data_IF_491331801129
#
_entry.id   IF_491331801129
#
_cell.length_a   1.000
_cell.length_b   1.000
_cell.length_c   1.000
_cell.angle_alpha   90.00
_cell.angle_beta   90.00
_cell.angle_gamma   90.00
#
_symmetry.space_group_name_H-M   'P 1'
#
loop_
_entity.id
_entity.type
_entity.pdbx_description
1 polymer ?
#
# COMPACT_ATOMS: atom_id res chain seq x y z
N UNK A 1 -4.00 -18.25 -56.08
CA UNK A 1 -4.36 -18.22 -54.61
C UNK A 1 -4.57 -16.89 -54.25
N UNK A 2 -5.25 -16.13 -54.57
CA UNK A 2 -6.14 -15.50 -53.45
C UNK A 2 -5.32 -14.76 -52.28
N UNK A 3 -5.66 -13.54 -52.28
CA UNK A 3 -6.28 -12.69 -51.02
C UNK A 3 -4.98 -11.91 -49.70
N UNK A 4 -4.32 -11.29 -49.68
CA UNK A 4 -4.44 -10.56 -48.64
C UNK A 4 -4.77 -9.27 -48.76
N UNK A 5 -5.24 -8.19 -48.76
CA UNK A 5 -4.64 -6.82 -48.56
C UNK A 5 -6.19 -6.39 -48.05
N UNK A 6 -5.64 -5.32 -46.81
CA UNK A 6 -6.56 -4.92 -46.35
C UNK A 6 -7.26 -5.17 -44.79
N UNK A 7 -6.74 -4.85 -43.88
CA UNK A 7 -7.18 -4.24 -42.45
C UNK A 7 -6.82 -3.80 -41.59
N UNK A 8 -6.75 -1.71 -41.93
CA UNK A 8 -6.36 -0.46 -41.49
C UNK A 8 -7.70 -0.16 -41.23
N UNK A 9 -8.39 0.64 -39.59
CA UNK A 9 -9.00 1.41 -39.44
C UNK A 9 -10.49 1.00 -38.79
N UNK A 10 -10.87 0.82 -37.59
CA UNK A 10 -11.87 0.48 -37.08
C UNK A 10 -11.84 1.90 -35.58
N UNK A 11 -12.52 3.20 -35.41
CA UNK A 11 -12.71 3.78 -34.61
C UNK A 11 -13.86 4.46 -34.05
N UNK A 12 -14.21 4.29 -33.09
CA UNK A 12 -15.58 4.02 -32.34
C UNK A 12 -16.06 5.33 -32.36
N UNK A 13 -17.00 5.53 -33.61
CA UNK A 13 -18.09 6.54 -33.66
C UNK A 13 -19.63 5.87 -34.28
N UNK A 14 -20.34 5.75 -33.09
CA UNK A 14 -21.57 5.70 -33.47
C UNK A 14 -22.59 4.80 -32.03
N UNK A 15 -22.91 5.93 -31.44
CA UNK A 15 -23.81 5.03 -30.36
C UNK A 15 -24.26 6.35 -29.50
N UNK A 16 -25.32 7.24 -30.33
CA UNK A 16 -25.77 8.45 -29.63
C UNK A 16 -27.67 8.56 -30.12
N UNK A 17 -28.00 7.72 -31.33
CA UNK A 17 -29.10 7.95 -31.83
C UNK A 17 -30.12 6.72 -30.71
N UNK A 18 -30.13 6.17 -30.02
CA UNK A 18 -31.72 5.37 -29.80
C UNK A 18 -32.61 5.88 -28.52
N UNK A 19 -32.12 7.36 -28.38
CA UNK A 19 -33.05 7.70 -27.01
C UNK A 19 -34.06 8.77 -27.50
N UNK A 20 -34.93 9.13 -28.46
CA UNK A 20 -35.59 9.81 -28.37
C UNK A 20 -36.41 9.76 -29.33
N UNK A 21 -37.02 8.65 -28.73
CA UNK A 21 -38.83 7.87 -29.31
C UNK A 21 -39.60 7.37 -28.73
N UNK A 22 -39.66 7.78 -26.82
CA UNK A 22 -40.76 7.19 -26.26
C UNK A 22 -40.78 8.50 -25.41
N UNK A 23 -41.84 9.63 -25.97
CA UNK A 23 -42.08 10.69 -24.93
C UNK A 23 -43.73 11.56 -25.85
N UNK A 24 -43.96 10.73 -27.13
CA UNK A 24 -45.44 11.08 -27.36
C UNK A 24 -46.10 10.11 -27.89
N UNK A 25 -46.89 9.50 -26.57
CA UNK A 25 -47.87 9.47 -27.46
C UNK A 25 -49.02 8.87 -25.85
N UNK A 26 -49.70 10.16 -25.55
CA UNK A 26 -50.99 10.15 -24.51
C UNK A 26 -52.11 9.52 -24.88
N UNK A 27 -52.35 8.91 -23.89
CA UNK A 27 -53.90 8.65 -23.39
C UNK A 27 -55.32 8.47 -24.60
N UNK A 28 -55.61 7.12 -24.12
CA UNK A 28 -56.74 6.92 -24.85
C UNK A 28 -57.61 5.78 -23.78
N UNK A 29 -58.50 5.66 -23.44
CA UNK A 29 -59.69 4.66 -22.53
C UNK A 29 -59.70 4.87 -20.80
N UNK A 30 -60.60 4.96 -20.66
CA UNK A 30 -61.43 5.07 -19.28
C UNK A 30 -62.01 3.83 -19.31
N UNK A 31 -62.06 2.77 -18.27
CA UNK A 31 -63.17 2.02 -17.96
C UNK A 31 -64.22 0.94 -18.44
N UNK A 32 -64.09 -0.34 -18.02
CA UNK A 32 -64.54 -0.98 -17.12
C UNK A 32 -64.17 -2.29 -16.56
N UNK A 33 -65.08 -3.03 -15.72
CA UNK A 33 -64.85 -3.34 -14.69
C UNK A 33 -64.78 -5.19 -14.52
N UNK A 34 -63.74 -5.31 -13.20
CA UNK A 34 -64.19 -6.54 -12.84
C UNK A 34 -63.35 -7.96 -13.15
N UNK A 35 -62.27 -8.06 -13.17
CA UNK A 35 -62.32 -9.90 -13.13
C UNK A 35 -60.14 -9.65 -11.67
N UNK A 36 -61.22 -10.38 -10.94
CA UNK A 36 -60.39 -11.01 -9.81
C UNK A 36 -58.99 -11.83 -10.14
N UNK A 37 -57.90 -11.53 -10.14
CA UNK A 37 -56.79 -11.77 -10.49
C UNK A 37 -55.62 -10.99 -8.96
N UNK A 38 -55.67 -12.22 -8.67
CA UNK A 38 -54.45 -12.08 -7.22
C UNK A 38 -53.14 -11.82 -7.77
N UNK A 39 -53.30 -10.14 -7.65
CA UNK A 39 -51.34 -9.79 -7.70
C UNK A 39 -50.92 -10.21 -6.80
N UNK A 40 -49.64 -11.10 -7.29
CA UNK A 40 -48.64 -11.56 -6.29
C UNK A 40 -47.82 -10.28 -5.50
N UNK A 41 -48.62 -10.55 -4.37
CA UNK A 41 -47.68 -9.71 -3.43
C UNK A 41 -46.41 -9.18 -3.31
N UNK A 42 -45.42 -9.53 -4.54
CA UNK A 42 -44.04 -9.32 -4.39
C UNK A 42 -43.62 -8.64 -2.91
N UNK A 43 -43.53 -8.74 -2.05
CA UNK A 43 -42.98 -8.88 -0.99
C UNK A 43 -41.53 -8.78 -1.10
N UNK A 44 -41.48 -8.13 -1.88
CA UNK A 44 -39.69 -8.30 -1.46
C UNK A 44 -39.61 -8.16 -0.52
N UNK A 45 -38.94 -9.05 0.41
CA UNK A 45 -38.65 -9.20 1.82
C UNK A 45 -37.27 -8.50 1.33
N UNK A 46 -37.24 -7.30 1.45
CA UNK A 46 -35.75 -6.25 1.83
C UNK A 46 -35.42 -7.25 3.02
N UNK A 47 -34.75 -7.59 3.11
CA UNK A 47 -34.17 -8.63 4.42
C UNK A 47 -34.07 -7.54 5.42
N UNK A 48 -34.91 -6.89 6.48
CA UNK A 48 -34.47 -6.43 7.29
C UNK A 48 -32.67 -6.56 7.81
N UNK A 49 -31.94 -5.45 8.28
CA UNK A 49 -30.97 -5.58 8.96
C UNK A 49 -30.88 -5.76 10.33
N UNK A 50 -31.61 -7.30 10.01
CA UNK A 50 -31.38 -8.68 11.22
C UNK A 50 -29.51 -7.79 11.67
N UNK A 51 -29.49 -7.20 12.82
CA UNK A 51 -28.19 -6.84 13.38
C UNK A 51 -28.07 -8.15 13.78
N UNK A 52 -26.44 -8.02 12.78
CA UNK A 52 -25.58 -9.85 12.71
C UNK A 52 -25.09 -9.46 14.23
N UNK A 53 -25.30 -9.62 15.54
CA UNK A 53 -24.95 -9.67 16.19
C UNK A 53 -23.75 -10.51 16.27
N UNK A 54 -22.50 -9.95 15.85
CA UNK A 54 -21.31 -10.22 15.96
C UNK A 54 -20.78 -11.04 17.16
N UNK A 55 -21.38 -11.85 17.49
CA UNK A 55 -20.23 -12.95 18.77
C UNK A 55 -18.74 -12.94 18.00
N UNK A 56 -18.39 -12.27 18.89
CA UNK A 56 -17.09 -12.00 18.82
C UNK A 56 -16.87 -13.19 19.70
N UNK A 57 -16.55 -14.55 18.02
CA UNK A 57 -16.05 -16.11 19.11
C UNK A 57 -15.03 -15.78 20.03
N UNK A 58 -15.79 -16.07 21.32
CA UNK A 58 -14.21 -16.16 22.24
C UNK A 58 -13.20 -16.79 21.98
N UNK A 59 -12.16 -16.11 21.88
CA UNK A 59 -10.66 -17.11 21.50
C UNK A 59 -10.32 -17.49 22.65
N UNK A 60 -10.90 -18.18 23.71
CA UNK A 60 -10.80 -18.44 25.05
C UNK A 60 -10.31 -19.61 24.59
N UNK A 61 -10.08 -20.19 23.59
CA UNK A 61 -10.30 -21.69 23.65
C UNK A 61 -9.04 -21.72 22.66
N UNK A 62 -8.50 -20.98 22.56
CA UNK A 62 -7.22 -21.23 21.57
C UNK A 62 -5.92 -20.71 22.45
N UNK A 63 -4.67 -21.40 21.93
CA UNK A 63 -3.41 -20.93 23.36
C UNK A 63 -3.16 -19.64 23.12
N UNK A 64 -3.88 -18.41 22.13
CA UNK A 64 -2.86 -17.46 21.93
C UNK A 64 -4.35 -16.74 22.33
N UNK A 65 -3.84 -15.09 21.91
CA UNK A 65 -4.85 -14.10 21.55
C UNK A 65 -4.48 -13.76 20.65
N UNK A 66 -5.34 -13.36 19.57
CA UNK A 66 -5.92 -12.66 18.76
C UNK A 66 -6.49 -11.65 18.53
N UNK A 67 -5.74 -10.40 18.59
CA UNK A 67 -6.06 -8.82 18.57
C UNK A 67 -5.76 -8.30 17.14
N UNK A 68 -7.01 -7.27 16.45
CA UNK A 68 -7.37 -6.52 15.70
C UNK A 68 -5.83 -5.66 15.88
N UNK A 69 -5.24 -5.13 14.94
CA UNK A 69 -4.39 -3.98 15.27
C UNK A 69 -4.96 -2.46 14.89
N UNK A 70 -5.03 -1.70 15.75
CA UNK A 70 -5.23 -0.55 15.59
C UNK A 70 -4.57 0.29 14.98
N UNK A 71 -4.62 0.16 13.51
CA UNK A 71 -4.09 0.80 12.21
C UNK A 71 -4.89 2.09 11.77
N UNK A 72 -3.78 3.13 12.08
CA UNK A 72 -4.05 4.66 12.03
C UNK A 72 -5.25 4.63 10.16
N UNK A 73 -6.31 5.39 10.42
CA UNK A 73 -7.55 5.72 8.83
C UNK A 73 -6.27 5.75 7.71
N UNK A 74 -7.11 5.07 6.56
CA UNK A 74 -6.27 4.62 5.63
C UNK A 74 -5.13 5.96 4.98
N UNK A 75 -6.28 7.23 5.09
CA UNK A 75 -6.15 8.52 4.51
C UNK A 75 -4.99 9.29 5.73
N UNK A 76 -4.79 8.97 6.62
CA UNK A 76 -3.74 9.45 7.34
C UNK A 76 -2.66 8.53 7.09
N UNK A 77 -1.62 7.31 6.49
CA UNK A 77 -1.33 6.65 6.30
C UNK A 77 -0.57 6.96 4.67
N UNK A 78 0.23 7.99 4.67
CA UNK A 78 0.15 8.48 3.59
C UNK A 78 2.15 7.62 3.15
N UNK A 79 3.08 8.12 3.97
CA UNK A 79 4.68 6.93 3.99
C UNK A 79 5.13 8.51 3.70
N UNK A 80 4.38 9.64 4.24
CA UNK A 80 5.38 10.97 4.28
C UNK A 80 5.91 11.11 5.37
N UNK A 81 7.30 11.13 5.90
CA UNK A 81 8.10 11.98 6.38
C UNK A 81 7.29 12.81 7.59
N UNK A 82 7.31 14.01 6.42
CA UNK A 82 6.62 15.60 7.50
C UNK A 82 5.10 15.56 6.89
N UNK A 83 4.06 15.83 7.65
CA UNK A 83 2.41 15.84 7.73
C UNK A 83 2.13 17.13 7.03
N UNK A 84 3.03 18.43 7.36
CA UNK A 84 2.90 19.33 6.93
C UNK A 84 3.80 19.68 4.99
N UNK A 85 3.55 21.12 5.18
CA UNK A 85 4.20 21.38 3.45
C UNK A 85 5.58 21.42 3.65
N UNK A 86 5.88 22.02 4.45
CA UNK A 86 6.57 23.48 5.32
C UNK A 86 6.68 24.53 5.83
N UNK A 87 8.08 24.57 6.40
CA UNK A 87 8.13 26.39 6.85
C UNK A 87 7.61 26.94 5.69
N UNK A 88 7.36 28.73 5.90
CA UNK A 88 7.19 29.84 4.94
C UNK A 88 7.89 31.09 5.47
N UNK A 89 8.39 32.04 5.16
CA UNK A 89 8.73 33.06 5.44
C UNK A 89 7.45 33.70 5.19
N UNK A 90 6.77 35.10 6.43
CA UNK A 90 6.14 35.88 6.28
C UNK A 90 6.43 36.87 5.40
N UNK A 91 7.75 37.04 5.51
CA UNK A 91 7.90 38.55 4.18
C UNK A 91 8.31 38.09 2.82
N UNK A 92 8.22 36.53 2.22
CA UNK A 92 8.30 36.14 1.31
C UNK A 92 7.05 36.99 -0.13
N UNK A 93 7.54 37.57 -1.20
CA UNK A 93 6.78 37.95 -2.01
C UNK A 93 5.38 36.47 -2.56
N UNK A 94 4.26 37.49 -2.71
CA UNK A 94 3.17 36.07 -3.48
C UNK A 94 3.93 35.98 -4.76
N UNK A 95 3.70 34.62 -5.26
CA UNK A 95 3.91 34.21 -6.67
C UNK A 95 3.28 35.24 -7.64
N UNK A 96 4.41 35.48 -8.74
CA UNK A 96 4.07 36.59 -10.07
C UNK A 96 4.37 37.91 -9.69
N UNK A 97 4.47 38.25 -8.00
CA UNK A 97 4.80 39.75 -7.91
C UNK A 97 6.54 39.76 -8.10
N UNK A 98 7.22 38.66 -7.98
CA UNK A 98 8.60 38.70 -8.17
C UNK A 98 9.52 39.29 -9.27
N UNK A 99 8.73 39.31 -10.52
CA UNK A 99 8.52 39.60 -11.65
C UNK A 99 8.45 41.15 -11.90
N UNK A 100 8.01 42.20 -10.76
CA UNK A 100 7.41 43.12 -11.21
C UNK A 100 8.58 43.92 -11.03
N UNK A 101 9.14 45.15 -11.90
CA UNK A 101 10.37 45.98 -11.40
C UNK A 101 9.49 46.82 -10.57
N UNK A 102 8.25 47.30 -10.95
CA UNK A 102 7.60 49.06 -10.40
C UNK A 102 8.08 48.37 -8.72
N UNK A 103 7.64 46.77 -8.38
CA UNK A 103 7.37 46.54 -6.73
C UNK A 103 8.87 46.93 -6.14
N UNK A 104 10.02 46.57 -6.86
CA UNK A 104 11.13 47.15 -6.25
C UNK A 104 11.57 48.51 -6.18
N UNK A 105 11.04 49.57 -6.43
CA UNK A 105 10.77 51.01 -6.68
C UNK A 105 9.48 51.44 -5.46
N UNK A 106 8.34 50.81 -5.33
CA UNK A 106 7.58 51.01 -4.23
C UNK A 106 7.96 51.22 -2.80
N UNK A 107 7.21 51.93 -2.17
CA UNK A 107 6.98 52.19 -1.00
C UNK A 107 6.65 51.01 -0.07
N UNK A 108 7.53 51.33 1.54
CA UNK A 108 7.77 49.80 2.15
C UNK A 108 6.20 49.02 2.23
N UNK A 109 5.14 50.35 2.55
CA UNK A 109 4.03 49.70 2.72
C UNK A 109 3.12 48.71 1.48
N UNK A 110 3.56 49.34 1.17
CA UNK A 110 2.85 48.54 -0.35
C UNK A 110 3.73 47.34 -0.63
N UNK A 111 5.19 47.31 -0.58
CA UNK A 111 5.81 45.49 -0.93
C UNK A 111 4.96 44.64 0.39
N UNK A 112 4.95 45.45 1.47
CA UNK A 112 4.64 44.80 2.71
C UNK A 112 2.59 43.93 1.90
N UNK A 113 2.08 44.70 1.78
CA UNK A 113 0.96 44.12 0.96
C UNK A 113 1.01 42.90 0.49
N UNK A 114 2.27 42.93 -0.02
CA UNK A 114 2.42 41.67 -1.59
C UNK A 114 3.59 40.87 -0.87
N UNK A 115 3.27 41.03 0.46
CA UNK A 115 4.35 39.77 1.14
C UNK A 115 2.96 38.68 1.45
N UNK A 116 3.60 37.28 1.83
CA UNK A 116 2.71 36.25 2.10
C UNK A 116 2.12 36.11 3.15
N UNK A 117 2.47 36.93 4.44
CA UNK A 117 2.05 37.29 5.83
C UNK A 117 0.53 37.91 5.71
N UNK A 118 0.31 38.41 4.53
CA UNK A 118 -1.34 39.02 4.01
C UNK A 118 -1.90 38.56 3.02
N UNK A 119 -1.29 37.06 2.25
CA UNK A 119 -1.94 36.71 1.71
C UNK A 119 -2.93 35.84 2.02
N UNK A 120 -3.60 35.32 1.14
CA UNK A 120 -4.70 33.53 1.14
C UNK A 120 -3.89 32.87 1.29
N UNK A 121 -4.13 31.91 1.83
CA UNK A 121 -3.82 30.52 2.64
C UNK A 121 -3.56 29.65 0.98
N UNK A 122 -4.56 29.69 0.25
CA UNK A 122 -4.50 29.05 -1.59
C UNK A 122 -2.83 29.77 -1.63
N UNK A 123 -2.57 31.08 -1.70
CA UNK A 123 -1.13 31.68 -2.29
C UNK A 123 -0.14 31.43 -1.86
N UNK A 124 -0.01 31.14 -0.34
CA UNK A 124 0.67 30.39 0.35
C UNK A 124 1.27 29.16 0.35
N UNK A 125 0.16 28.41 0.31
CA UNK A 125 -0.22 27.06 -0.39
C UNK A 125 0.85 26.92 -1.80
N UNK A 126 0.53 27.52 -2.91
CA UNK A 126 1.12 27.40 -4.48
C UNK A 126 2.35 28.17 -4.02
N UNK A 127 2.65 29.28 -3.19
CA UNK A 127 4.05 29.32 -3.28
C UNK A 127 5.19 28.34 -2.64
N UNK A 128 4.50 27.64 -1.87
CA UNK A 128 5.26 26.39 -1.27
C UNK A 128 5.06 25.27 -2.00
N UNK A 129 4.19 24.99 -2.93
CA UNK A 129 4.28 23.97 -4.07
C UNK A 129 5.28 24.40 -4.71
N UNK A 130 5.32 25.71 -5.22
CA UNK A 130 6.61 26.22 -6.09
C UNK A 130 7.94 25.85 -5.66
N UNK A 131 8.14 26.61 -4.75
CA UNK A 131 9.54 25.84 -3.39
C UNK A 131 9.58 24.72 -4.00
N UNK A 132 9.28 23.84 -3.59
CA UNK A 132 9.22 22.05 -3.76
C UNK A 132 9.24 21.96 -4.96
N UNK A 133 8.21 22.25 -5.65
CA UNK A 133 8.58 21.66 -7.08
C UNK A 133 10.19 22.31 -7.82
N UNK A 134 10.52 23.13 -7.52
CA UNK A 134 11.65 24.12 -8.23
C UNK A 134 13.15 23.14 -7.72
N UNK A 135 12.95 22.11 -6.42
CA UNK A 135 13.66 21.28 -6.14
C UNK A 135 13.77 19.52 -7.01
N UNK A 136 12.82 19.86 -7.51
CA UNK A 136 12.68 18.92 -8.77
C UNK A 136 12.49 18.60 -9.89
N UNK A 137 12.24 19.29 -10.30
CA UNK A 137 11.75 19.95 -11.87
C UNK A 137 13.65 19.67 -12.43
N UNK A 138 13.16 19.49 -13.93
CA UNK A 138 14.37 19.35 -14.41
C UNK A 138 14.87 20.55 -15.50
N UNK A 139 13.97 21.24 -15.72
CA UNK A 139 14.58 22.60 -16.45
C UNK A 139 12.96 23.81 -15.77
N UNK A 140 13.06 25.06 -15.27
CA UNK A 140 11.89 25.86 -15.24
C UNK A 140 11.33 25.62 -15.55
N UNK A 141 10.83 25.39 -16.62
CA UNK A 141 9.34 25.30 -17.39
C UNK A 141 8.49 23.77 -17.41
N UNK A 142 9.57 22.62 -16.99
CA UNK A 142 9.04 21.25 -16.54
C UNK A 142 7.68 21.07 -15.32
N UNK A 143 6.67 21.38 -16.39
CA UNK A 143 5.68 20.77 -15.77
C UNK A 143 4.73 19.52 -15.37
N UNK A 144 5.28 18.70 -16.42
CA UNK A 144 4.54 17.23 -16.68
C UNK A 144 5.50 16.26 -16.47
N UNK A 145 7.02 16.44 -16.32
CA UNK A 145 7.39 15.24 -15.60
C UNK A 145 7.29 14.60 -14.63
N UNK A 146 7.51 13.02 -14.95
CA UNK A 146 6.87 12.03 -13.88
C UNK A 146 7.06 12.62 -12.14
N UNK A 147 8.44 13.37 -11.84
CA UNK A 147 9.03 13.68 -10.77
C UNK A 147 8.04 15.09 -10.29
N UNK A 148 7.55 15.53 -11.46
CA UNK A 148 7.08 17.12 -11.05
C UNK A 148 5.81 16.78 -10.61
N UNK A 149 5.17 15.40 -10.91
CA UNK A 149 3.78 15.11 -10.93
C UNK A 149 4.00 14.25 -9.37
N UNK A 150 4.93 13.81 -8.92
CA UNK A 150 5.13 13.05 -7.58
C UNK A 150 5.23 14.15 -6.39
N UNK A 151 5.88 15.52 -7.19
CA UNK A 151 5.88 16.39 -5.94
C UNK A 151 4.53 17.49 -5.85
N UNK A 152 3.92 17.29 -6.74
CA UNK A 152 2.34 18.42 -6.30
C UNK A 152 1.80 17.26 -5.98
N UNK A 153 1.40 15.86 -6.29
CA UNK A 153 0.79 14.89 -5.48
C UNK A 153 1.22 15.06 -4.00
N UNK A 154 2.52 15.43 -3.57
CA UNK A 154 2.92 15.45 -2.46
C UNK A 154 2.58 16.49 -1.75
N UNK A 155 2.78 17.76 -2.14
CA UNK A 155 1.99 19.09 -1.39
C UNK A 155 0.44 18.58 -1.11
N UNK A 156 -0.68 18.35 -2.18
CA UNK A 156 -1.67 18.50 -2.61
C UNK A 156 -2.00 17.13 -1.42
N UNK A 157 -1.85 16.18 -1.03
CA UNK A 157 -1.25 15.10 0.19
C UNK A 157 -1.10 15.77 1.33
N UNK A 158 -0.22 16.31 1.86
CA UNK A 158 0.14 17.42 3.21
C UNK A 158 -0.51 18.40 3.23
N UNK A 159 -1.58 19.39 2.56
CA UNK A 159 -2.52 20.42 2.38
C UNK A 159 -3.90 19.17 2.89
N UNK A 160 -4.23 17.96 2.81
CA UNK A 160 -4.85 17.51 3.25
C UNK A 160 -4.86 17.21 4.55
N UNK A 161 -3.76 16.64 4.74
CA UNK A 161 -3.24 16.00 6.21
C UNK A 161 -3.43 17.38 7.22
N UNK A 162 -3.35 18.18 6.57
CA UNK A 162 -3.29 19.72 7.52
C UNK A 162 -4.82 19.84 7.64
N UNK A 163 -5.42 19.68 6.60
CA UNK A 163 -7.14 20.06 6.57
C UNK A 163 -7.67 19.06 7.90
N UNK A 164 -7.36 18.13 7.73
CA UNK A 164 -8.00 16.73 8.38
C UNK A 164 -7.40 16.64 10.00
N UNK A 165 -6.05 17.07 9.95
CA UNK A 165 -5.85 17.60 11.28
C UNK A 165 -6.41 19.03 12.05
N UNK A 166 -5.97 19.99 11.34
CA UNK A 166 -6.64 21.39 11.88
C UNK A 166 -7.86 21.94 11.48
N UNK A 167 -9.03 21.38 10.45
CA UNK A 167 -10.28 22.10 10.28
C UNK A 167 -11.04 20.98 10.49
N UNK A 168 -10.83 19.92 9.44
CA UNK A 168 -12.01 19.02 9.54
C UNK A 168 -11.34 17.47 9.11
N UNK A 169 -12.11 16.88 10.00
CA UNK A 169 -11.17 14.86 10.41
C UNK A 169 -12.36 14.27 9.14
N UNK A 170 -13.77 14.87 9.13
CA UNK A 170 -14.91 13.78 8.65
C UNK A 170 -15.42 14.19 7.17
N UNK A 171 -14.74 15.71 6.80
CA UNK A 171 -14.67 15.58 5.07
C UNK A 171 -14.40 14.26 4.36
N UNK A 172 -16.03 13.82 3.65
CA UNK A 172 -15.58 12.69 2.95
C UNK A 172 -14.75 12.68 1.40
N UNK A 173 -15.12 13.78 0.81
CA UNK A 173 -15.10 14.40 -0.30
C UNK A 173 -13.24 14.29 -0.45
N UNK A 174 -12.72 14.80 0.59
CA UNK A 174 -11.04 15.00 0.77
C UNK A 174 -10.05 13.10 0.94
N UNK A 175 -10.99 12.99 1.72
CA UNK A 175 -10.74 11.59 2.02
C UNK A 175 -10.75 10.94 0.89
N UNK A 176 -12.08 10.76 -0.19
CA UNK A 176 -11.53 10.24 -1.74
C UNK A 176 -10.06 10.67 -2.39
N UNK A 177 -10.53 11.91 -2.41
CA UNK A 177 -9.27 12.51 -3.10
C UNK A 177 -8.18 12.18 -3.00
N UNK A 178 -7.71 11.85 -1.39
CA UNK A 178 -6.34 11.91 -0.88
C UNK A 178 -6.09 10.10 -0.81
N UNK A 179 -7.04 9.34 -1.00
CA UNK A 179 -6.54 8.16 -1.50
C UNK A 179 -6.38 7.98 -2.97
N UNK A 180 -7.21 8.35 -3.86
CA UNK A 180 -6.62 8.63 -5.14
C UNK A 180 -5.18 9.19 -5.72
N UNK A 181 -5.02 10.39 -5.00
CA UNK A 181 -3.53 11.17 -4.84
C UNK A 181 -2.49 9.76 -3.95
N UNK A 182 -2.87 9.20 -3.30
CA UNK A 182 -2.06 8.25 -3.06
C UNK A 182 -1.76 7.20 -3.64
N UNK A 183 -2.49 6.71 -4.75
CA UNK A 183 -2.86 5.94 -5.37
C UNK A 183 -2.00 5.93 -6.61
N UNK A 184 -2.23 7.43 -7.23
CA UNK A 184 -1.74 8.03 -8.64
C UNK A 184 -0.20 8.02 -7.98
N UNK A 185 0.86 8.62 -7.19
CA UNK A 185 1.48 9.03 -6.80
C UNK A 185 2.49 7.55 -6.49
N UNK A 186 1.93 6.31 -5.99
CA UNK A 186 2.37 5.10 -5.92
C UNK A 186 2.50 4.56 -7.47
N UNK A 187 1.30 4.59 -7.96
CA UNK A 187 1.43 4.12 -9.46
C UNK A 187 3.09 4.90 -10.29
N UNK A 188 3.47 6.76 -10.42
CA UNK A 188 4.51 7.24 -10.25
C UNK A 188 5.81 6.90 -9.85
N UNK A 189 5.48 6.33 -9.00
CA UNK A 189 7.18 5.93 -8.12
C UNK A 189 7.22 4.17 -8.35
N UNK A 190 6.52 3.76 -8.77
CA UNK A 190 7.05 2.44 -9.46
C UNK A 190 7.63 2.92 -11.12
N UNK A 191 6.85 3.54 -11.52
CA UNK A 191 6.70 3.67 -12.79
C UNK A 191 8.20 4.49 -13.20
N UNK A 192 8.63 5.09 -12.18
CA UNK A 192 9.98 5.86 -12.12
C UNK A 192 11.35 4.95 -11.52
N UNK A 193 10.80 3.89 -10.44
CA UNK A 193 11.59 3.04 -9.86
C UNK A 193 12.13 1.89 -11.04
N UNK A 194 11.36 1.52 -11.77
CA UNK A 194 11.73 0.60 -13.04
C UNK A 194 12.54 0.95 -14.09
N UNK A 195 11.96 2.43 -14.49
CA UNK A 195 12.99 3.23 -15.34
C UNK A 195 14.50 4.01 -15.06
N UNK A 196 14.47 4.53 -13.95
CA UNK A 196 15.51 5.16 -13.38
C UNK A 196 15.57 4.77 -11.75
N UNK A 197 16.79 4.09 -10.97
CA UNK A 197 16.51 3.66 -10.15
C UNK A 197 16.99 5.00 -9.61
N UNK A 198 18.32 5.82 -9.96
CA UNK A 198 19.07 6.88 -9.48
C UNK A 198 18.09 7.64 -9.03
N UNK A 199 17.35 8.51 -10.68
CA UNK A 199 16.61 9.36 -10.14
C UNK A 199 15.23 9.11 -8.90
N UNK A 200 14.71 7.59 -9.04
CA UNK A 200 13.86 7.44 -8.12
C UNK A 200 14.41 7.55 -6.38
N UNK A 201 15.54 7.33 -6.51
CA UNK A 201 16.75 7.27 -4.71
C UNK A 201 16.53 9.01 -4.79
N UNK A 202 16.82 9.88 -5.69
CA UNK A 202 17.09 10.95 -5.56
C UNK A 202 15.36 12.35 -5.03
N UNK A 203 14.75 11.58 -5.68
CA UNK A 203 13.28 11.83 -5.17
C UNK A 203 12.88 11.74 -4.34
N UNK A 204 12.60 10.61 -3.82
CA UNK A 204 12.40 10.38 -2.63
C UNK A 204 13.17 10.39 -1.65
N UNK A 205 14.37 10.70 -1.36
CA UNK A 205 15.46 11.73 -0.55
C UNK A 205 14.75 12.98 0.04
N UNK A 206 15.22 14.05 -1.52
CA UNK A 206 13.94 15.20 -1.22
C UNK A 206 12.81 15.69 -0.70
N UNK A 207 11.81 14.89 -0.93
CA UNK A 207 10.77 15.10 -0.32
C UNK A 207 10.29 14.08 0.19
N UNK A 208 11.26 13.04 0.95
CA UNK A 208 11.13 12.64 2.36
C UNK A 208 10.08 11.65 2.64
N UNK A 209 10.15 11.08 1.31
CA UNK A 209 8.85 9.86 1.30
C UNK A 209 9.37 8.36 1.54
N UNK A 210 9.06 7.45 2.60
CA UNK A 210 8.64 6.51 2.45
C UNK A 210 8.06 5.19 1.84
N UNK A 211 8.71 5.12 0.51
CA UNK A 211 7.70 4.16 -0.26
C UNK A 211 8.42 2.56 -0.08
N UNK A 212 7.69 1.42 -0.25
CA UNK A 212 7.51 0.28 -0.58
C UNK A 212 7.26 0.14 -1.90
N UNK A 213 8.47 -0.03 -2.43
CA UNK A 213 8.51 -0.89 -4.23
C UNK A 213 7.50 -2.23 -3.81
N UNK A 214 7.11 -2.77 -5.36
CA UNK A 214 6.25 -3.88 -4.99
C UNK A 214 7.08 -4.90 -5.45
N UNK A 215 6.85 -6.30 -4.61
CA UNK A 215 8.03 -7.20 -4.71
C UNK A 215 7.34 -8.04 -6.07
N UNK A 216 8.08 -8.41 -7.33
CA UNK A 216 7.81 -9.69 -7.85
C UNK A 216 7.50 -11.20 -7.36
N UNK A 217 6.34 -11.28 -7.48
CA UNK A 217 6.12 -12.53 -7.36
C UNK A 217 5.51 -12.45 -5.85
N UNK A 218 5.63 -11.55 -5.23
CA UNK A 218 4.55 -11.20 -3.81
C UNK A 218 3.25 -11.05 -3.52
N UNK A 219 2.49 -11.84 -3.48
CA UNK A 219 1.03 -11.57 -3.38
C UNK A 219 0.83 -10.87 -2.18
N UNK A 220 0.52 -9.69 -1.90
CA UNK A 220 0.33 -9.42 -0.89
C UNK A 220 -1.39 -9.37 -0.34
N UNK A 221 -1.58 -10.41 0.69
CA UNK A 221 -2.78 -10.50 0.74
C UNK A 221 -3.63 -9.87 2.20
N UNK A 222 -4.96 -9.44 1.91
CA UNK A 222 -5.76 -8.72 2.91
C UNK A 222 -5.37 -9.13 4.56
N UNK A 223 -5.14 -8.27 5.32
CA UNK A 223 -5.22 -9.18 6.98
C UNK A 223 -6.65 -9.02 6.87
N UNK A 224 -7.00 -10.39 6.84
CA UNK A 224 -8.32 -10.84 7.58
C UNK A 224 -8.44 -11.80 8.60
N UNK A 225 -8.90 -11.82 9.50
CA UNK A 225 -9.44 -12.17 11.18
C UNK A 225 -9.08 -14.07 10.91
N UNK A 226 -9.74 -14.25 10.06
CA UNK A 226 -9.36 -15.55 9.74
C UNK A 226 -8.03 -16.14 9.14
N UNK A 227 -7.66 -15.42 8.26
CA UNK A 227 -5.85 -15.15 7.69
C UNK A 227 -5.01 -15.13 8.91
N UNK A 228 -5.49 -14.08 9.48
CA UNK A 228 -4.36 -13.84 11.15
C UNK A 228 -4.63 -14.92 12.14
N UNK A 229 -5.52 -15.49 12.16
CA UNK A 229 -5.94 -16.72 13.34
C UNK A 229 -5.13 -17.73 12.43
N UNK A 230 -4.94 -18.18 11.52
CA UNK A 230 -4.61 -19.56 10.82
C UNK A 230 -3.20 -18.85 10.72
N UNK A 231 -3.02 -17.96 10.92
CA UNK A 231 -0.57 -17.65 10.68
C UNK A 231 -0.72 -18.03 12.19
N UNK A 232 -1.11 -17.59 13.47
CA UNK A 232 -0.97 -17.11 14.51
C UNK A 232 -1.07 -19.25 15.04
N UNK A 233 -1.90 -19.94 14.58
CA UNK A 233 -1.57 -21.17 14.45
C UNK A 233 -0.68 -21.97 13.74
N UNK A 234 -0.91 -21.65 12.83
CA UNK A 234 0.83 -22.12 11.78
C UNK A 234 1.96 -21.83 12.97
N UNK A 235 1.78 -20.77 13.22
CA UNK A 235 3.40 -19.99 14.05
C UNK A 235 3.35 -21.03 15.54
N UNK A 236 2.41 -21.41 16.15
CA UNK A 236 1.98 -21.96 17.61
C UNK A 236 2.48 -23.42 17.24
N UNK A 237 2.20 -24.35 15.70
CA UNK A 237 2.32 -25.76 15.80
C UNK A 237 3.81 -25.67 15.36
N UNK A 238 4.37 -24.89 14.90
CA UNK A 238 6.03 -24.61 14.27
C UNK A 238 6.38 -24.81 15.49
N UNK A 239 6.28 -23.78 16.36
CA UNK A 239 7.02 -23.99 17.53
C UNK A 239 6.93 -24.91 18.73
N UNK A 240 5.77 -25.56 18.57
CA UNK A 240 5.44 -26.88 19.20
C UNK A 240 6.61 -27.70 18.47
N UNK A 241 6.33 -28.23 17.35
CA UNK A 241 7.50 -28.86 16.37
C UNK A 241 8.83 -28.86 16.47
N UNK A 242 9.38 -27.44 16.48
CA UNK A 242 10.65 -27.14 17.01
C UNK A 242 10.94 -27.77 18.33
N UNK A 243 10.27 -27.31 19.38
CA UNK A 243 10.42 -27.65 20.40
C UNK A 243 10.79 -29.29 20.87
N UNK A 244 9.96 -29.88 20.08
CA UNK A 244 9.81 -30.99 20.02
C UNK A 244 11.14 -31.87 19.46
N UNK A 245 11.51 -31.53 18.34
CA UNK A 245 12.43 -31.87 17.82
C UNK A 245 13.77 -31.52 18.23
N UNK A 246 13.93 -30.23 19.18
CA UNK A 246 15.02 -29.82 20.07
C UNK A 246 15.07 -30.66 21.43
N UNK A 247 13.96 -31.60 21.83
CA UNK A 247 14.07 -32.33 23.01
C UNK A 247 14.56 -33.83 22.65
N UNK A 248 14.33 -34.34 21.44
CA UNK A 248 14.47 -35.66 20.63
C UNK A 248 15.82 -35.24 20.18
N UNK A 249 16.51 -34.41 20.12
CA UNK A 249 17.85 -34.07 19.20
C UNK A 249 18.91 -34.45 20.55
N UNK A 250 18.07 -33.88 21.29
CA UNK A 250 19.04 -33.55 23.05
C UNK A 250 19.18 -35.58 23.24
N UNK A 251 17.62 -36.01 23.27
CA UNK A 251 17.85 -37.29 23.69
C UNK A 251 18.40 -38.40 22.72
N UNK A 252 18.92 -38.25 21.39
CA UNK A 252 19.50 -38.30 20.76
C UNK A 252 21.17 -38.46 21.02
N UNK A 253 21.43 -37.19 21.41
CA UNK A 253 23.09 -36.76 21.64
C UNK A 253 23.42 -37.44 22.59
N UNK A 254 22.57 -37.70 23.35
CA UNK A 254 22.99 -38.56 25.27
C UNK A 254 23.50 -39.94 25.03
N UNK A 255 22.40 -40.77 23.58
CA UNK A 255 22.86 -42.06 22.92
C UNK A 255 24.08 -41.94 22.36
N UNK A 256 24.38 -40.94 21.58
CA UNK A 256 25.17 -41.22 20.76
C UNK A 256 26.36 -41.23 21.80
N UNK A 257 26.38 -40.31 22.94
CA UNK A 257 27.68 -40.36 23.84
C UNK A 257 27.71 -41.84 24.09
N UNK A 258 26.96 -42.30 24.56
CA UNK A 258 26.97 -43.53 25.28
C UNK A 258 27.25 -44.76 24.37
N UNK A 259 26.90 -44.41 23.01
CA UNK A 259 27.46 -45.63 21.91
C UNK A 259 28.68 -45.38 21.18
N UNK A 260 29.47 -44.26 21.58
CA UNK A 260 30.53 -43.80 20.95
C UNK A 260 31.61 -44.16 22.08
N UNK A 261 31.27 -44.31 23.32
CA UNK A 261 31.99 -44.99 24.89
C UNK A 261 32.09 -46.59 24.29
N UNK A 262 30.63 -47.40 23.87
CA UNK A 262 30.72 -48.50 23.95
C UNK A 262 31.63 -48.63 22.50
N UNK A 263 31.72 -48.10 21.34
CA UNK A 263 32.90 -48.36 20.21
C UNK A 263 34.01 -48.11 21.02
N UNK A 264 34.06 -47.17 21.82
CA UNK A 264 35.68 -47.17 22.15
C UNK A 264 36.04 -48.64 22.79
N UNK A 265 35.62 -48.72 23.84
CA UNK A 265 35.93 -50.29 24.86
C UNK A 265 35.92 -51.28 23.29
N UNK A 266 35.06 -51.26 22.64
CA UNK A 266 34.80 -52.32 21.70
C UNK A 266 36.11 -52.35 21.17
N UNK A 267 36.61 -51.44 20.29
CA UNK A 267 37.56 -50.91 19.65
C UNK A 267 38.94 -50.93 20.67
N UNK A 268 39.22 -51.07 21.95
CA UNK A 268 39.87 -51.56 22.59
C UNK A 268 40.31 -53.04 22.93
N UNK A 269 39.06 -53.42 22.98
CA UNK A 269 39.01 -55.38 23.12
C UNK A 269 39.87 -55.77 21.60
N UNK A 270 39.14 -54.70 20.16
CA UNK A 270 39.91 -55.39 18.92
C UNK A 270 41.27 -55.05 18.90
N UNK A 271 41.50 -54.22 19.54
CA UNK A 271 43.12 -53.75 19.15
C UNK A 271 43.68 -54.87 20.80
N UNK A 272 43.04 -55.24 21.50
CA UNK A 272 44.12 -55.84 22.67
C UNK A 272 44.04 -57.69 21.83
N UNK A 273 43.29 -58.10 21.15
CA UNK A 273 42.54 -59.29 20.57
C UNK A 273 43.91 -59.38 19.16
N UNK A 274 44.08 -58.18 18.34
CA UNK A 274 44.40 -58.28 17.34
C UNK A 274 46.05 -58.19 17.50
N UNK A 275 46.55 -57.83 18.94
CA UNK A 275 47.75 -57.82 19.43
C UNK A 275 48.22 -59.67 19.92
N UNK A 276 47.01 -59.97 20.65
CA UNK A 276 47.44 -61.23 20.94
C UNK A 276 47.51 -62.62 19.72
N UNK A 277 46.50 -62.28 18.90
CA UNK A 277 46.29 -62.97 17.02
C UNK A 277 47.57 -62.90 16.81
N UNK A 278 48.45 -61.61 16.69
CA UNK A 278 49.48 -60.94 15.89
C UNK A 278 49.09 -60.71 14.71
N UNK A 279 47.49 -60.04 14.17
CA UNK A 279 47.11 -59.77 13.39
C UNK A 279 47.40 -58.19 13.36
N UNK A 280 48.59 -57.55 12.59
CA UNK A 280 48.61 -56.18 12.22
C UNK A 280 47.49 -55.82 11.58
N UNK A 281 46.46 -55.05 12.15
CA UNK A 281 45.54 -54.83 11.56
C UNK A 281 46.16 -53.58 10.77
N UNK A 282 46.17 -53.92 9.28
CA UNK A 282 46.07 -52.70 8.26
C UNK A 282 45.01 -51.86 8.44
N UNK A 283 45.12 -51.04 8.52
CA UNK A 283 43.72 -50.43 8.73
C UNK A 283 42.84 -49.78 7.33
N UNK A 284 41.80 -50.56 7.07
CA UNK A 284 41.04 -49.99 5.96
C UNK A 284 41.16 -48.23 5.87
N UNK A 285 41.61 -48.15 5.02
CA UNK A 285 41.95 -46.56 4.56
C UNK A 285 40.90 -46.06 3.90
N UNK A 286 39.97 -45.70 4.58
CA UNK A 286 38.38 -45.09 3.93
C UNK A 286 38.10 -43.66 4.39
N UNK A 287 39.20 -43.22 3.34
CA UNK A 287 39.09 -42.13 2.80
C UNK A 287 38.31 -41.79 1.17
N UNK A 288 37.16 -41.53 1.78
CA UNK A 288 36.53 -40.82 0.81
C UNK A 288 34.99 -40.31 0.53
#
# INVERSE_FOLDING_TARGET
MQRITQILQYSPKIRIQSMISIVLNSNQCLNNESSSQSLLNYNSRRFGRRYRRWYHWPNDFLPFQWEREKLDPPYLRTGDAVRDIGFWDPQDLIPGAQYSNVLKDAPEIVRRQFSLGFAERATVVAHQRDKILDLVRRHPLDKMSPEVKVAEYTVNIRNNLRHFIKIDKYDAKRKIQQETLKNRRAKLLNEIYYQDRERYNRLIRLLGITHVVPKLGEITHKPTRKGEIRRLTREYCERIKERKLEEYHAELKEKQTTLDDEKRRIDEIIQKDGKYLGIVNQGLNNNK
#
